data_IF_614686896665
#
_entry.id   IF_614686896665
#
_cell.length_a   1.000
_cell.length_b   1.000
_cell.length_c   1.000
_cell.angle_alpha   90.00
_cell.angle_beta   90.00
_cell.angle_gamma   90.00
#
_symmetry.space_group_name_H-M   'P 1'
#
loop_
_entity.id
_entity.type
_entity.pdbx_description
1 polymer ?
#
# COMPACT_ATOMS: atom_id res chain seq x y z
N UNK A 1 -7.35 -1.22 -8.24
CA UNK A 1 -5.80 -0.68 -8.94
C UNK A 1 -4.76 -1.68 -9.30
N UNK A 2 -4.86 -2.74 -9.17
CA UNK A 2 -3.38 -3.63 -9.67
C UNK A 2 -3.52 -3.66 -11.29
N UNK A 3 -5.25 -3.76 -11.60
CA UNK A 3 -5.58 -3.85 -13.05
C UNK A 3 -5.95 -2.32 -13.66
N UNK A 4 -6.00 -0.99 -13.39
CA UNK A 4 -6.31 0.29 -13.64
C UNK A 4 -5.16 0.88 -14.48
N UNK A 5 -5.09 1.36 -15.77
CA UNK A 5 -4.06 2.01 -16.63
C UNK A 5 -3.95 3.06 -15.54
N UNK A 6 -2.23 3.31 -15.19
CA UNK A 6 -1.87 4.55 -14.59
C UNK A 6 -1.53 5.80 -15.38
N UNK A 7 -1.92 5.42 -16.64
CA UNK A 7 -1.48 6.87 -17.47
C UNK A 7 -0.12 6.66 -18.54
N UNK A 8 -0.51 5.50 -19.24
CA UNK A 8 0.38 4.87 -20.11
C UNK A 8 0.51 6.12 -21.40
N UNK A 9 1.65 6.64 -21.40
CA UNK A 9 1.67 7.46 -22.99
C UNK A 9 1.95 6.51 -23.64
N UNK A 10 1.61 7.00 -24.87
CA UNK A 10 1.03 5.92 -26.21
C UNK A 10 1.98 6.58 -27.20
N UNK A 11 2.74 4.99 -28.10
CA UNK A 11 3.37 5.83 -28.81
C UNK A 11 3.70 6.52 -30.13
N UNK A 12 4.57 7.36 -30.31
CA UNK A 12 4.28 8.38 -31.10
C UNK A 12 4.41 7.99 -32.71
N UNK A 13 2.62 8.17 -33.31
CA UNK A 13 3.69 7.74 -34.78
C UNK A 13 4.29 8.30 -35.80
N UNK A 14 5.04 9.68 -35.23
CA UNK A 14 6.07 9.87 -36.33
C UNK A 14 7.19 10.49 -35.09
N UNK A 15 7.78 9.43 -33.83
CA UNK A 15 9.03 9.75 -33.36
C UNK A 15 10.35 9.77 -33.99
N UNK A 16 10.58 9.08 -34.99
CA UNK A 16 12.05 9.62 -35.95
C UNK A 16 11.79 10.96 -36.31
N UNK A 17 10.85 11.57 -37.04
CA UNK A 17 10.72 12.93 -36.94
C UNK A 17 10.90 13.81 -35.95
N UNK A 18 10.75 13.70 -34.79
CA UNK A 18 10.06 14.32 -33.30
C UNK A 18 11.77 14.04 -33.25
N UNK A 19 12.72 13.30 -33.20
CA UNK A 19 14.47 13.10 -32.86
C UNK A 19 15.00 14.17 -33.70
N UNK A 20 14.69 14.59 -34.56
CA UNK A 20 15.19 15.84 -35.08
C UNK A 20 14.87 17.42 -34.59
N UNK A 21 13.66 17.19 -34.53
CA UNK A 21 12.93 18.84 -33.29
C UNK A 21 13.15 18.90 -32.19
N UNK A 22 13.07 17.48 -32.03
CA UNK A 22 12.98 17.86 -30.27
C UNK A 22 14.21 17.80 -29.39
N UNK A 23 14.40 18.50 -28.38
CA UNK A 23 15.68 17.65 -27.23
C UNK A 23 15.24 16.41 -26.64
N UNK A 24 16.62 15.63 -27.11
CA UNK A 24 16.68 13.82 -26.22
C UNK A 24 16.07 14.25 -24.84
N UNK A 25 16.52 14.88 -24.42
CA UNK A 25 15.53 15.10 -23.10
C UNK A 25 14.28 14.83 -22.78
N UNK A 26 13.54 15.26 -23.52
CA UNK A 26 12.16 14.81 -23.75
C UNK A 26 11.67 13.80 -24.72
N UNK A 27 12.63 12.81 -25.08
CA UNK A 27 12.25 11.66 -25.91
C UNK A 27 12.71 10.61 -24.62
N UNK A 28 11.47 9.24 -25.35
CA UNK A 28 11.85 8.24 -24.28
C UNK A 28 12.36 6.78 -25.86
N UNK A 29 13.49 6.63 -26.03
CA UNK A 29 13.68 5.75 -27.02
C UNK A 29 12.89 4.05 -26.73
N UNK A 30 12.97 3.69 -25.62
CA UNK A 30 12.48 2.47 -25.65
C UNK A 30 10.93 2.74 -25.42
N UNK A 31 10.24 3.31 -25.46
CA UNK A 31 8.66 3.65 -25.34
C UNK A 31 8.26 4.46 -26.99
N UNK A 32 9.19 4.89 -27.61
CA UNK A 32 9.16 5.84 -28.97
C UNK A 32 8.15 7.01 -28.40
N UNK A 33 7.93 7.28 -27.34
CA UNK A 33 6.97 8.58 -26.70
C UNK A 33 7.58 10.17 -26.22
N UNK A 34 7.27 10.96 -26.66
CA UNK A 34 7.37 12.41 -26.16
C UNK A 34 7.05 12.31 -24.43
N UNK A 35 7.85 12.73 -23.52
CA UNK A 35 7.61 12.67 -22.21
C UNK A 35 7.21 14.13 -22.34
N UNK A 36 5.89 13.99 -21.41
CA UNK A 36 5.73 15.60 -20.49
C UNK A 36 6.84 16.14 -19.57
N UNK A 37 6.75 17.04 -18.98
CA UNK A 37 7.64 17.61 -17.99
C UNK A 37 7.46 16.95 -16.59
N UNK A 38 6.39 15.52 -16.41
CA UNK A 38 6.16 15.02 -15.09
C UNK A 38 5.84 13.43 -15.40
N UNK A 39 6.38 13.05 -17.02
CA UNK A 39 6.13 11.62 -17.24
C UNK A 39 7.76 10.67 -16.87
N UNK A 40 7.33 10.18 -16.72
CA UNK A 40 8.80 8.63 -16.57
C UNK A 40 8.76 7.86 -17.23
N UNK A 41 9.91 7.05 -17.27
CA UNK A 41 9.88 5.91 -17.97
C UNK A 41 9.79 4.84 -16.78
N UNK A 42 9.37 3.89 -16.69
CA UNK A 42 9.18 2.93 -15.38
C UNK A 42 9.45 1.63 -16.18
N UNK A 43 11.28 1.32 -15.62
CA UNK A 43 11.56 0.11 -15.91
C UNK A 43 11.19 -1.44 -16.08
N UNK A 44 10.05 -1.41 -14.76
CA UNK A 44 9.74 -2.75 -14.03
C UNK A 44 8.57 -2.55 -15.01
N UNK A 45 7.91 -1.92 -15.70
CA UNK A 45 6.73 -2.04 -16.21
C UNK A 45 6.93 -1.54 -17.48
N UNK A 46 8.08 -1.28 -18.31
CA UNK A 46 8.60 -1.07 -19.52
C UNK A 46 7.79 -0.17 -19.99
N UNK A 47 7.14 1.12 -19.62
CA UNK A 47 6.07 2.01 -20.41
C UNK A 47 6.76 3.35 -19.75
N UNK A 48 6.27 4.50 -20.16
CA UNK A 48 6.51 6.12 -19.97
C UNK A 48 4.81 5.86 -19.15
N UNK A 49 4.56 6.71 -17.85
CA UNK A 49 3.57 6.88 -17.55
C UNK A 49 3.54 8.62 -17.29
N UNK A 50 2.25 9.10 -17.50
CA UNK A 50 2.00 10.56 -17.46
C UNK A 50 1.77 11.19 -15.44
N UNK A 51 2.40 11.85 -15.21
CA UNK A 51 2.63 12.43 -13.92
C UNK A 51 3.00 10.80 -13.01
N UNK A 52 4.37 10.37 -13.54
CA UNK A 52 4.28 9.04 -12.75
C UNK A 52 4.89 10.11 -11.35
N UNK A 53 4.36 8.61 -10.23
CA UNK A 53 5.23 9.54 -8.96
C UNK A 53 6.00 8.06 -9.07
N UNK A 54 5.41 6.57 -8.62
CA UNK A 54 6.45 5.80 -8.36
C UNK A 54 5.75 4.48 -8.78
N UNK A 55 6.49 2.89 -9.32
CA UNK A 55 6.46 1.50 -9.04
C UNK A 55 5.65 0.97 -8.02
N UNK A 56 4.92 0.67 -7.68
CA UNK A 56 4.03 0.33 -6.28
C UNK A 56 4.70 -1.17 -6.09
N UNK A 57 4.86 -1.93 -5.60
CA UNK A 57 4.96 -3.73 -5.58
C UNK A 57 3.84 -3.89 -4.88
N UNK A 58 3.72 -3.43 -4.17
CA UNK A 58 2.16 -3.97 -3.40
C UNK A 58 0.88 -3.95 -4.15
N UNK A 59 0.55 -2.87 -5.04
CA UNK A 59 0.02 -3.32 -6.24
C UNK A 59 -0.09 -3.84 -7.41
N UNK A 60 1.32 -4.32 -7.60
CA UNK A 60 1.64 -4.23 -8.71
C UNK A 60 1.74 -4.08 -10.32
N UNK A 61 1.73 -1.92 -9.69
CA UNK A 61 1.41 -1.16 -10.70
C UNK A 61 2.12 -0.07 -10.57
N UNK A 62 2.20 0.69 -11.78
CA UNK A 62 2.97 2.21 -11.46
C UNK A 62 1.71 3.31 -10.72
N UNK A 63 1.66 4.27 -9.89
CA UNK A 63 1.29 5.43 -9.60
C UNK A 63 0.99 6.38 -10.31
N UNK A 64 0.02 7.06 -11.29
CA UNK A 64 0.38 7.97 -11.99
C UNK A 64 -0.91 8.56 -12.03
N UNK A 65 -1.31 9.26 -12.91
CA UNK A 65 -2.27 10.50 -13.26
C UNK A 65 -3.30 9.76 -13.38
N UNK A 66 -4.16 8.80 -13.55
CA UNK A 66 -5.28 7.77 -13.70
C UNK A 66 -5.55 7.06 -12.37
N UNK A 67 -4.66 7.08 -11.81
CA UNK A 67 -4.72 6.01 -10.24
C UNK A 67 -4.50 6.38 -9.41
N UNK A 68 -3.80 7.38 -9.23
CA UNK A 68 -3.10 8.50 -7.96
C UNK A 68 -4.32 8.71 -6.90
N UNK A 69 -5.21 8.95 -7.25
CA UNK A 69 -6.92 9.49 -6.08
C UNK A 69 -7.09 7.71 -5.77
N UNK A 70 -7.15 6.82 -6.38
CA UNK A 70 -7.58 5.29 -5.44
C UNK A 70 -6.49 4.66 -4.98
N UNK A 71 -5.19 5.38 -4.93
CA UNK A 71 -4.33 4.79 -4.69
C UNK A 71 -4.05 5.85 -2.91
N UNK A 72 -4.56 6.96 -2.90
CA UNK A 72 -5.06 7.63 -1.74
C UNK A 72 -5.68 6.84 -0.79
N UNK A 73 -7.16 6.49 -1.65
CA UNK A 73 -7.90 6.08 -1.03
C UNK A 73 -7.87 4.54 -0.26
N UNK A 74 -7.31 3.83 -1.08
CA UNK A 74 -6.14 2.58 -0.43
C UNK A 74 -5.30 2.84 0.52
N UNK A 75 -4.47 3.89 0.74
CA UNK A 75 -3.79 3.71 1.90
C UNK A 75 -4.58 4.88 2.55
N UNK A 76 -5.15 5.40 2.72
CA UNK A 76 -6.08 5.91 4.01
C UNK A 76 -7.07 4.53 4.62
N UNK A 77 -7.90 3.63 3.67
CA UNK A 77 -8.18 2.64 4.43
C UNK A 77 -7.82 1.69 5.13
N UNK A 78 -6.76 1.02 4.45
CA UNK A 78 -5.49 0.50 5.27
C UNK A 78 -5.23 1.35 6.22
N UNK A 79 -4.52 2.56 6.53
CA UNK A 79 -4.65 3.32 7.83
C UNK A 79 -5.54 2.77 8.90
N UNK A 80 -6.64 3.52 8.23
CA UNK A 80 -7.88 3.26 9.36
C UNK A 80 -8.40 1.88 10.05
N UNK A 81 -8.02 0.98 8.59
CA UNK A 81 -8.07 -0.69 9.15
C UNK A 81 -7.00 -0.72 10.44
N UNK A 82 -5.62 -0.49 9.94
CA UNK A 82 -4.57 -0.88 11.28
C UNK A 82 -5.11 0.12 12.37
N UNK A 83 -5.88 1.27 12.46
CA UNK A 83 -6.00 2.03 13.58
C UNK A 83 -6.81 1.42 14.20
N UNK A 84 -7.84 0.89 13.76
CA UNK A 84 -9.22 -0.28 14.02
C UNK A 84 -8.56 -1.36 14.78
N UNK A 85 -7.10 -2.05 14.19
CA UNK A 85 -7.02 -2.87 14.39
C UNK A 85 -5.76 -3.25 15.70
N UNK A 86 -5.26 -1.47 15.65
CA UNK A 86 -4.70 -1.62 16.85
C UNK A 86 -5.21 -1.30 18.42
N UNK A 87 -6.58 -0.29 17.97
CA UNK A 87 -7.14 -0.06 19.28
C UNK A 87 -7.69 -1.02 19.91
N UNK A 88 -8.66 -1.85 19.22
CA UNK A 88 -8.76 -2.97 19.63
C UNK A 88 -7.74 -3.70 20.61
N UNK A 89 -6.28 -4.31 19.76
CA UNK A 89 -5.65 -5.01 20.61
C UNK A 89 -5.23 -4.62 22.02
N UNK A 90 -5.28 -2.88 21.60
CA UNK A 90 -4.55 -2.41 23.20
C UNK A 90 -5.62 -2.27 23.76
N UNK A 91 -6.77 -2.06 23.82
CA UNK A 91 -8.15 -2.44 24.69
C UNK A 91 -8.33 -4.00 25.53
N UNK A 92 -8.32 -5.03 24.38
CA UNK A 92 -8.48 -6.13 25.33
C UNK A 92 -6.91 -6.46 25.99
N UNK A 93 -5.60 -5.90 25.86
CA UNK A 93 -4.49 -5.90 26.77
C UNK A 93 -4.82 -5.34 28.01
N UNK A 94 -5.77 -4.26 27.80
CA UNK A 94 -5.71 -3.32 28.73
C UNK A 94 -7.13 -3.66 29.92
N UNK A 95 -7.50 -4.43 29.18
CA UNK A 95 -8.40 -5.29 30.16
C UNK A 95 -8.14 -6.48 30.58
N UNK A 96 -7.03 -6.99 30.31
CA UNK A 96 -6.39 -8.44 30.42
C UNK A 96 -5.83 -7.81 32.11
N UNK A 97 -5.31 -6.72 31.99
CA UNK A 97 -4.87 -6.10 33.04
C UNK A 97 -5.51 -5.62 34.40
N UNK A 98 -6.78 -5.30 33.64
CA UNK A 98 -7.57 -4.56 34.71
C UNK A 98 -8.65 -5.57 35.12
N UNK A 99 -8.78 -6.93 35.17
CA UNK A 99 -10.04 -7.51 35.32
C UNK A 99 -9.08 -8.84 36.36
N UNK A 100 -9.22 -9.14 37.45
CA UNK A 100 -9.05 -10.11 38.33
C UNK A 100 -9.37 -11.39 37.32
N UNK A 101 -8.71 -12.19 36.95
CA UNK A 101 -8.48 -13.12 36.11
C UNK A 101 -9.45 -14.31 36.90
N UNK A 102 -10.50 -15.03 35.96
CA UNK A 102 -10.61 -15.42 34.47
C UNK A 102 -11.64 -14.74 34.16
N UNK A 103 -11.48 -13.97 32.57
CA UNK A 103 -12.42 -14.10 32.20
C UNK A 103 -13.47 -15.15 31.36
N UNK A 104 -14.58 -15.55 31.38
CA UNK A 104 -15.31 -16.65 31.09
C UNK A 104 -15.32 -17.02 29.12
N UNK A 105 -14.16 -17.15 28.72
CA UNK A 105 -13.24 -17.42 27.82
C UNK A 105 -13.84 -18.76 26.94
N UNK A 106 -14.43 -19.62 27.74
CA UNK A 106 -15.14 -20.76 27.59
C UNK A 106 -15.47 -20.52 26.29
N UNK A 107 -16.85 -20.03 26.10
CA UNK A 107 -17.57 -19.42 25.06
C UNK A 107 -16.72 -19.29 23.88
N UNK A 108 -15.30 -18.72 23.93
CA UNK A 108 -14.94 -18.44 22.51
C UNK A 108 -13.74 -19.73 22.13
N UNK A 109 -13.68 -20.13 23.10
CA UNK A 109 -12.32 -21.55 22.97
C UNK A 109 -13.46 -22.95 22.00
N UNK A 110 -15.17 -22.65 22.75
CA UNK A 110 -16.21 -23.60 22.32
C UNK A 110 -16.18 -22.66 20.92
N UNK A 111 -16.34 -21.85 20.37
CA UNK A 111 -16.40 -21.57 18.85
C UNK A 111 -15.37 -21.75 18.01
N UNK A 112 -13.97 -21.51 18.59
CA UNK A 112 -13.02 -21.91 17.26
C UNK A 112 -12.71 -23.73 17.78
N UNK A 113 -12.76 -24.26 18.79
CA UNK A 113 -12.25 -25.75 19.58
C UNK A 113 -10.67 -25.12 19.98
N UNK A 114 -10.51 -24.30 19.87
CA UNK A 114 -9.26 -24.07 20.57
C UNK A 114 -8.68 -23.75 22.37
N UNK A 115 -8.12 -24.29 22.88
CA UNK A 115 -8.01 -23.69 24.46
C UNK A 115 -6.92 -23.47 24.62
N UNK A 116 -6.23 -21.94 24.20
CA UNK A 116 -4.70 -21.61 24.37
C UNK A 116 -4.30 -21.46 25.62
N UNK A 117 -3.42 -22.33 26.07
CA UNK A 117 -3.06 -21.61 27.26
C UNK A 117 -2.85 -19.63 27.57
N UNK A 118 -3.32 -19.57 28.84
CA UNK A 118 -3.56 -18.16 28.87
C UNK A 118 -2.14 -17.27 28.14
N UNK A 119 -0.66 -17.74 28.70
CA UNK A 119 0.23 -17.48 27.92
C UNK A 119 0.43 -17.03 26.68
N UNK A 120 -0.10 -18.41 25.81
CA UNK A 120 -0.29 -17.81 23.97
C UNK A 120 -1.57 -16.75 23.81
N UNK A 121 -2.16 -17.00 24.42
CA UNK A 121 -3.15 -15.88 24.34
C UNK A 121 -2.80 -14.24 24.67
N UNK A 122 -1.91 -14.12 25.60
CA UNK A 122 -1.02 -12.75 25.56
C UNK A 122 0.27 -12.72 24.67
N UNK A 123 1.14 -13.46 24.37
CA UNK A 123 2.21 -13.83 23.38
C UNK A 123 1.30 -13.02 21.97
N UNK A 124 0.09 -13.80 21.64
CA UNK A 124 -0.54 -13.33 20.54
C UNK A 124 -1.24 -12.26 20.22
N UNK A 125 -1.97 -11.72 21.28
CA UNK A 125 -1.99 -10.29 21.80
C UNK A 125 -0.85 -9.04 21.15
N UNK A 126 0.35 -9.18 22.28
CA UNK A 126 1.14 -8.45 21.86
C UNK A 126 1.95 -8.60 20.93
N UNK A 127 2.08 -9.66 20.02
CA UNK A 127 2.17 -10.03 18.69
C UNK A 127 1.18 -9.16 17.45
N UNK A 128 0.13 -9.05 17.87
CA UNK A 128 -1.08 -8.52 16.93
C UNK A 128 -1.05 -6.88 17.16
N UNK A 129 -0.65 -6.54 18.69
CA UNK A 129 0.02 -4.95 18.46
C UNK A 129 0.67 -4.54 17.87
N UNK A 130 2.23 -5.35 18.15
CA UNK A 130 3.43 -5.36 17.47
C UNK A 130 2.98 -5.07 15.78
N UNK A 131 2.76 -5.66 15.64
CA UNK A 131 2.25 -5.83 13.49
C UNK A 131 1.87 -4.83 13.37
N UNK A 132 0.87 -5.33 13.97
CA UNK A 132 -0.08 -3.69 13.48
C UNK A 132 0.38 -2.16 13.55
N UNK A 133 1.01 -2.20 15.01
CA UNK A 133 1.58 -0.57 15.23
C UNK A 133 2.87 -0.57 13.76
N UNK A 134 3.71 -1.57 13.65
CA UNK A 134 4.75 -1.18 12.49
C UNK A 134 3.97 -1.03 11.19
N UNK A 135 3.12 -1.94 11.05
CA UNK A 135 2.61 -1.63 9.54
C UNK A 135 1.55 -0.26 9.14
N UNK A 136 1.12 0.10 10.64
CA UNK A 136 0.38 1.18 10.90
C UNK A 136 1.35 2.96 10.37
N UNK A 137 2.68 2.85 11.57
CA UNK A 137 3.49 3.55 11.26
C UNK A 137 4.57 3.36 9.71
N UNK A 138 4.23 2.20 8.94
CA UNK A 138 5.28 2.14 7.56
C UNK A 138 3.84 2.53 6.81
N UNK A 139 2.57 2.88 6.99
CA UNK A 139 1.55 3.28 6.00
C UNK A 139 1.79 4.61 5.95
N UNK A 140 1.36 5.15 7.30
CA UNK A 140 1.34 6.18 7.34
C UNK A 140 2.66 7.01 7.24
N UNK A 141 4.28 7.04 6.99
CA UNK A 141 5.15 6.90 6.54
C UNK A 141 4.74 7.57 4.99
N UNK A 142 4.31 6.46 4.01
CA UNK A 142 3.93 6.43 2.75
C UNK A 142 3.09 7.17 2.56
N UNK A 143 2.08 7.90 3.55
CA UNK A 143 0.75 8.94 3.16
C UNK A 143 2.09 10.17 3.36
N UNK A 144 2.59 10.57 4.33
CA UNK A 144 3.64 12.02 4.09
C UNK A 144 4.39 12.52 3.51
N UNK A 145 5.30 11.33 3.26
CA UNK A 145 6.27 11.37 2.11
C UNK A 145 5.46 11.38 0.23
#
# INVERSE_FOLDING_TARGET
>A
MSIKNPGYIQRSKNFMGMMLTIENSQLCPDCETVRTSRSRHCAICNRCIERFDHHCPWINNCVGIHNHVYFYFFLFSTLATLAIAFYQGFRVLVRAFRVDYPPDYSKFGDLLSITPSEGLFFFMIVVHILISGFFFLGVLILFVV
#
